data_IF_112120569043
#
_entry.id   IF_112120569043
#
_cell.length_a   1.000
_cell.length_b   1.000
_cell.length_c   1.000
_cell.angle_alpha   90.00
_cell.angle_beta   90.00
_cell.angle_gamma   90.00
#
_symmetry.space_group_name_H-M   'P 1'
#
loop_
_entity.id
_entity.type
_entity.pdbx_description
1 polymer ?
#
# COMPACT_ATOMS: atom_id res chain seq x y z
N UNK A 1 -47.78 14.62 14.25
CA UNK A 1 -47.45 15.16 13.26
C UNK A 1 -45.71 15.28 13.92
N UNK A 2 -45.10 14.76 12.54
CA UNK A 2 -43.32 15.18 12.75
C UNK A 2 -43.25 16.86 11.95
N UNK A 3 -42.31 16.97 13.63
CA UNK A 3 -41.81 18.75 13.05
C UNK A 3 -41.21 18.77 12.20
N UNK A 4 -40.93 19.91 11.19
CA UNK A 4 -39.99 19.96 10.17
C UNK A 4 -39.14 20.27 10.56
N UNK A 5 -38.11 19.93 10.13
CA UNK A 5 -36.22 19.81 10.60
C UNK A 5 -36.00 21.68 10.67
N UNK A 6 -36.55 22.16 9.91
CA UNK A 6 -36.34 23.88 9.49
C UNK A 6 -36.92 24.30 10.24
N UNK A 7 -37.56 24.04 11.62
CA UNK A 7 -38.27 24.89 12.21
C UNK A 7 -37.41 24.92 13.89
N UNK A 8 -36.50 24.11 13.92
CA UNK A 8 -35.74 24.29 15.39
C UNK A 8 -34.75 25.48 15.00
N UNK A 9 -34.03 26.20 16.16
CA UNK A 9 -32.95 26.72 16.06
C UNK A 9 -31.54 26.40 15.18
N UNK A 10 -31.04 27.21 14.79
CA UNK A 10 -30.07 26.83 14.03
C UNK A 10 -28.74 26.38 14.75
N UNK A 11 -28.73 26.58 16.18
CA UNK A 11 -27.55 25.61 16.67
C UNK A 11 -28.55 23.99 17.20
N UNK A 12 -29.47 24.22 17.46
CA UNK A 12 -30.04 22.52 17.48
C UNK A 12 -30.00 21.81 16.55
N UNK A 13 -30.38 22.60 15.21
CA UNK A 13 -29.99 21.49 13.59
C UNK A 13 -28.73 21.63 13.78
N UNK A 14 -27.80 22.32 14.14
CA UNK A 14 -26.27 21.81 13.87
C UNK A 14 -26.01 20.58 15.20
N UNK A 15 -26.72 21.06 15.81
CA UNK A 15 -25.99 19.83 17.45
C UNK A 15 -26.59 18.63 16.74
N UNK A 16 -28.04 18.20 15.87
CA UNK A 16 -28.59 16.85 15.44
C UNK A 16 -27.48 16.89 14.64
N UNK A 17 -27.20 17.08 13.01
CA UNK A 17 -26.42 17.36 12.47
C UNK A 17 -24.74 16.60 12.76
N UNK A 18 -24.35 17.04 13.91
CA UNK A 18 -22.87 16.39 14.25
C UNK A 18 -22.96 15.58 14.98
N UNK A 19 -24.22 15.15 15.27
CA UNK A 19 -24.46 13.85 16.17
C UNK A 19 -24.92 12.45 14.99
N UNK A 20 -25.53 13.10 13.67
CA UNK A 20 -25.76 12.34 12.55
C UNK A 20 -24.99 11.24 11.55
N UNK A 21 -25.21 9.65 11.94
CA UNK A 21 -24.74 8.95 10.88
C UNK A 21 -23.86 9.64 9.85
N UNK A 22 -23.21 9.14 9.29
CA UNK A 22 -22.56 9.41 8.02
C UNK A 22 -23.76 9.37 7.13
N UNK A 23 -24.59 7.80 6.99
CA UNK A 23 -25.12 7.45 6.23
C UNK A 23 -26.66 8.32 6.10
N UNK A 24 -26.87 9.13 7.15
CA UNK A 24 -28.20 9.58 7.63
C UNK A 24 -27.79 10.88 7.13
N UNK A 25 -26.71 11.71 7.26
CA UNK A 25 -25.71 12.82 6.98
C UNK A 25 -25.73 13.02 5.49
N UNK A 26 -25.50 11.78 4.56
CA UNK A 26 -25.68 11.91 3.77
C UNK A 26 -26.90 12.04 2.88
N UNK A 27 -27.83 11.08 3.26
CA UNK A 27 -29.01 11.51 2.91
C UNK A 27 -29.79 12.60 3.15
N UNK A 28 -29.51 13.09 3.73
CA UNK A 28 -30.50 14.31 4.49
C UNK A 28 -29.81 15.69 3.55
N UNK A 29 -28.08 15.44 3.41
CA UNK A 29 -27.35 16.61 2.31
C UNK A 29 -28.35 16.23 0.76
N UNK A 30 -28.74 15.26 0.56
CA UNK A 30 -29.18 14.75 -1.05
C UNK A 30 -30.67 15.38 -1.10
N UNK A 31 -31.24 15.78 -0.13
CA UNK A 31 -32.40 16.46 0.08
C UNK A 31 -33.07 17.57 -0.91
N UNK A 32 -31.75 18.33 -0.27
CA UNK A 32 -31.62 19.92 -0.80
C UNK A 32 -30.68 20.36 -1.25
N UNK A 33 -30.52 22.04 -1.71
CA UNK A 33 -29.09 22.82 -1.69
C UNK A 33 -29.07 23.08 -0.47
N UNK A 34 -29.60 23.57 0.31
CA UNK A 34 -29.78 23.94 1.76
C UNK A 34 -29.37 23.09 2.49
N UNK A 35 -29.67 21.64 2.42
CA UNK A 35 -29.53 20.66 3.39
C UNK A 35 -28.14 20.25 3.15
N UNK A 36 -27.56 20.58 1.68
CA UNK A 36 -26.27 20.28 1.52
C UNK A 36 -25.00 21.03 2.29
N UNK A 37 -25.75 22.27 2.34
CA UNK A 37 -24.39 23.19 2.53
C UNK A 37 -24.64 23.21 4.24
N UNK A 38 -25.82 22.90 4.93
CA UNK A 38 -25.81 22.57 6.35
C UNK A 38 -25.17 21.31 6.76
N UNK A 39 -25.35 20.36 5.75
CA UNK A 39 -24.39 19.23 6.14
C UNK A 39 -22.67 19.08 5.87
N UNK A 40 -22.01 20.27 4.98
CA UNK A 40 -20.64 20.48 5.27
C UNK A 40 -19.83 20.35 6.46
N UNK A 41 -20.30 21.30 7.31
CA UNK A 41 -19.18 21.54 8.63
C UNK A 41 -19.19 20.18 9.33
N UNK A 42 -20.61 19.30 9.62
CA UNK A 42 -20.65 17.98 10.26
C UNK A 42 -19.96 16.99 9.67
N UNK A 43 -20.21 17.27 8.33
CA UNK A 43 -19.17 16.04 7.26
C UNK A 43 -17.77 15.71 7.33
N UNK A 44 -17.34 17.48 8.20
CA UNK A 44 -15.92 17.20 8.21
C UNK A 44 -15.41 16.45 9.84
N UNK A 45 -16.44 16.11 10.32
CA UNK A 45 -15.97 14.89 11.45
C UNK A 45 -15.70 13.83 10.99
N UNK A 46 -16.33 13.04 10.23
CA UNK A 46 -16.19 11.81 9.65
C UNK A 46 -14.64 11.49 8.48
N UNK A 47 -14.53 10.62 8.15
CA UNK A 47 -13.73 10.41 7.25
C UNK A 47 -14.38 9.65 6.26
N UNK A 48 -14.35 9.85 5.13
CA UNK A 48 -15.27 9.53 4.07
C UNK A 48 -13.55 8.33 3.05
N UNK A 49 -13.90 7.05 2.93
CA UNK A 49 -13.08 6.26 2.45
C UNK A 49 -14.02 5.59 0.93
N UNK A 50 -13.80 5.97 0.02
CA UNK A 50 -14.48 5.42 -1.41
C UNK A 50 -13.42 3.90 -1.73
N UNK A 51 -14.47 3.02 -1.79
CA UNK A 51 -13.67 1.57 -2.14
C UNK A 51 -14.47 1.05 -3.51
N UNK A 52 -13.48 1.61 -4.46
CA UNK A 52 -14.23 1.14 -5.94
C UNK A 52 -13.47 -0.46 -6.08
N UNK A 53 -14.73 -1.12 -6.23
CA UNK A 53 -13.99 -2.54 -6.77
C UNK A 53 -14.45 -2.49 -8.54
N UNK A 54 -13.40 -2.83 -9.08
CA UNK A 54 -13.31 -3.05 -10.67
C UNK A 54 -13.39 -4.54 -10.65
N UNK A 55 -14.00 -5.48 -11.26
CA UNK A 55 -13.93 -6.41 -11.89
C UNK A 55 -14.62 -6.70 -12.78
N UNK A 56 -14.11 -7.61 -14.18
CA UNK A 56 -14.50 -7.95 -15.41
C UNK A 56 -14.61 -9.62 -15.15
N UNK A 57 -15.13 -9.75 -14.18
CA UNK A 57 -16.08 -11.55 -14.23
C UNK A 57 -16.57 -12.28 -15.63
N UNK A 58 -16.06 -12.95 -15.80
CA UNK A 58 -16.74 -14.35 -17.10
C UNK A 58 -18.59 -13.74 -17.35
N UNK A 59 -19.19 -13.55 -17.72
CA UNK A 59 -20.33 -13.60 -18.34
C UNK A 59 -21.46 -14.11 -17.83
N UNK A 60 -21.38 -14.83 -16.51
CA UNK A 60 -22.22 -15.61 -15.46
C UNK A 60 -21.95 -15.31 -14.01
N UNK A 61 -21.18 -14.68 -13.78
CA UNK A 61 -21.24 -13.74 -12.57
C UNK A 61 -21.93 -11.94 -12.71
N UNK A 62 -23.46 -11.81 -12.24
CA UNK A 62 -23.81 -10.53 -12.11
C UNK A 62 -22.75 -9.51 -11.12
N UNK A 63 -21.79 -9.60 -11.67
CA UNK A 63 -20.59 -8.94 -10.57
C UNK A 63 -19.90 -7.71 -11.99
N UNK A 64 -20.83 -7.04 -12.44
CA UNK A 64 -20.42 -6.00 -13.16
C UNK A 64 -19.56 -4.72 -12.84
N UNK A 65 -18.58 -3.80 -12.82
CA UNK A 65 -18.35 -2.87 -12.03
C UNK A 65 -18.89 -2.19 -11.14
N UNK A 66 -18.50 -2.33 -9.87
CA UNK A 66 -19.18 -1.93 -8.81
C UNK A 66 -18.72 -0.86 -7.95
N UNK A 67 -19.20 0.77 -7.79
CA UNK A 67 -18.58 1.45 -6.68
C UNK A 67 -18.81 0.89 -5.19
N UNK A 68 -18.24 0.79 -4.22
CA UNK A 68 -18.75 0.84 -2.74
C UNK A 68 -18.27 2.69 -1.95
N UNK A 69 -19.03 2.85 -2.38
CA UNK A 69 -18.94 3.89 -1.26
C UNK A 69 -18.81 3.39 0.26
N UNK A 70 -17.47 3.47 0.80
CA UNK A 70 -17.46 3.43 2.26
C UNK A 70 -17.29 4.33 3.49
N UNK A 71 -18.35 4.46 4.14
CA UNK A 71 -17.99 6.03 5.17
C UNK A 71 -17.69 5.48 6.36
N UNK A 72 -16.86 6.22 6.73
CA UNK A 72 -16.08 5.66 8.53
C UNK A 72 -16.28 6.55 9.24
N UNK A 73 -16.88 7.20 10.85
CA UNK A 73 -16.90 7.57 11.37
C UNK A 73 -15.76 7.48 12.69
N UNK A 74 -14.70 8.41 12.88
CA UNK A 74 -13.80 9.06 13.44
C UNK A 74 -14.57 9.25 14.61
N UNK A 75 -15.66 9.62 15.02
CA UNK A 75 -16.45 10.36 16.09
C UNK A 75 -17.43 9.85 16.72
N UNK A 76 -18.00 8.93 16.65
CA UNK A 76 -18.72 7.65 16.84
C UNK A 76 -17.68 6.29 17.44
N UNK A 77 -18.28 5.93 18.39
CA UNK A 77 -17.51 4.89 19.21
C UNK A 77 -17.91 3.33 18.38
N UNK A 78 -16.19 2.62 18.60
CA UNK A 78 -16.25 2.06 17.67
C UNK A 78 -16.80 0.73 17.06
N UNK A 79 -18.36 0.81 17.76
CA UNK A 79 -19.11 -0.28 18.15
C UNK A 79 -20.37 -0.06 16.71
N UNK A 80 -19.94 0.76 15.79
CA UNK A 80 -20.81 0.52 14.26
C UNK A 80 -19.53 0.44 13.91
N UNK A 81 -19.88 -0.69 12.96
CA UNK A 81 -19.76 -1.49 11.43
C UNK A 81 -19.68 0.00 10.43
N UNK A 82 -19.03 0.13 10.09
CA UNK A 82 -18.75 0.91 8.80
C UNK A 82 -20.26 0.41 7.50
N UNK A 83 -21.09 1.88 7.49
CA UNK A 83 -22.19 1.33 6.65
C UNK A 83 -21.21 1.59 5.49
N UNK A 84 -21.50 0.27 5.01
CA UNK A 84 -21.12 0.48 3.41
C UNK A 84 -22.32 1.06 2.54
N UNK A 85 -22.23 1.55 1.79
CA UNK A 85 -23.02 2.40 0.52
C UNK A 85 -22.85 1.33 -0.92
N UNK A 86 -23.59 0.40 -0.94
CA UNK A 86 -23.08 0.05 -2.45
C UNK A 86 -24.04 0.80 -3.73
N UNK A 87 -23.12 1.29 -4.67
CA UNK A 87 -23.52 1.65 -5.98
C UNK A 87 -23.47 0.94 -7.22
N UNK A 88 -24.40 0.35 -7.14
CA UNK A 88 -24.16 -0.45 -8.59
C UNK A 88 -24.48 0.05 -9.76
N UNK A 89 -23.36 0.24 -10.37
CA UNK A 89 -23.50 1.33 -11.57
C UNK A 89 -24.10 0.30 -13.15
N UNK A 90 -25.27 0.45 -13.13
CA UNK A 90 -25.66 -0.60 -13.92
C UNK A 90 -25.48 -0.16 -15.78
N UNK A 91 -24.86 1.03 -16.15
CA UNK A 91 -24.58 1.77 -17.23
C UNK A 91 -23.33 1.79 -16.85
N UNK A 92 -22.69 1.08 -17.81
CA UNK A 92 -20.52 0.45 -17.03
C UNK A 92 -19.78 1.42 -17.57
N UNK A 93 -20.32 2.72 -17.47
CA UNK A 93 -19.13 3.66 -18.02
C UNK A 93 -18.82 4.84 -17.15
N UNK A 94 -17.55 4.64 -16.59
CA UNK A 94 -16.73 5.38 -15.03
C UNK A 94 -16.93 6.70 -15.87
N UNK A 95 -17.09 7.65 -17.01
CA UNK A 95 -17.26 8.24 -17.11
C UNK A 95 -18.34 9.49 -16.38
N UNK A 96 -18.95 9.30 -15.40
CA UNK A 96 -19.76 10.08 -15.10
C UNK A 96 -19.24 9.41 -13.27
N UNK A 97 -17.89 8.76 -13.09
CA UNK A 97 -17.53 8.52 -11.96
C UNK A 97 -16.84 10.15 -11.27
N UNK A 98 -16.57 10.74 -12.59
CA UNK A 98 -15.88 12.35 -11.98
C UNK A 98 -17.07 12.87 -11.90
N UNK A 99 -18.06 12.97 -12.11
CA UNK A 99 -19.43 13.63 -11.83
C UNK A 99 -20.45 13.46 -10.81
N UNK A 100 -20.21 12.50 -10.64
CA UNK A 100 -20.83 11.72 -9.23
C UNK A 100 -20.14 12.29 -8.03
N UNK A 101 -18.47 12.32 -8.22
CA UNK A 101 -17.35 12.27 -7.06
C UNK A 101 -17.44 13.77 -6.91
N UNK A 102 -17.10 14.61 -7.94
CA UNK A 102 -16.93 15.80 -7.98
C UNK A 102 -17.97 16.82 -7.44
N UNK A 103 -19.17 16.54 -8.04
CA UNK A 103 -20.57 17.05 -7.32
C UNK A 103 -21.47 16.90 -6.26
N UNK A 104 -21.17 16.00 -6.03
CA UNK A 104 -22.17 15.27 -4.94
C UNK A 104 -21.43 14.87 -3.67
N UNK A 105 -20.01 14.23 -3.85
CA UNK A 105 -19.23 13.58 -2.33
C UNK A 105 -17.99 14.69 -1.70
N UNK A 106 -17.36 14.94 -2.86
CA UNK A 106 -16.15 15.68 -2.27
C UNK A 106 -16.03 16.69 -1.79
N UNK A 107 -17.14 17.52 -1.71
CA UNK A 107 -17.33 18.77 -0.78
C UNK A 107 -18.12 18.64 -0.01
N UNK A 108 -18.28 16.98 0.56
CA UNK A 108 -19.14 16.92 2.23
C UNK A 108 -17.99 16.40 3.22
N UNK A 109 -16.96 15.69 2.64
CA UNK A 109 -16.27 14.66 3.88
C UNK A 109 -14.76 15.84 3.67
N UNK A 110 -14.01 15.81 4.64
CA UNK A 110 -12.56 16.45 4.78
C UNK A 110 -12.12 15.05 4.87
N UNK A 111 -11.10 15.35 3.96
CA UNK A 111 -10.13 13.71 3.80
C UNK A 111 -10.63 13.03 3.40
N UNK A 112 -11.07 12.60 2.11
CA UNK A 112 -11.66 11.79 1.64
C UNK A 112 -10.43 10.98 0.95
N UNK A 113 -10.31 9.75 1.09
CA UNK A 113 -9.44 9.07 0.71
C UNK A 113 -10.03 7.70 -0.47
N UNK A 114 -9.17 7.34 -1.44
CA UNK A 114 -9.57 6.05 -2.30
C UNK A 114 -8.90 4.98 -2.33
N UNK A 115 -10.28 3.80 -1.66
CA UNK A 115 -9.24 2.58 -1.95
C UNK A 115 -9.88 1.96 -3.13
N UNK A 116 -9.06 1.04 -3.86
CA UNK A 116 -9.27 0.23 -4.97
C UNK A 116 -8.95 -1.00 -4.87
N UNK A 117 -10.03 -2.11 -5.34
CA UNK A 117 -9.39 -3.25 -5.95
C UNK A 117 -10.12 -3.54 -7.44
N UNK A 118 -9.18 -3.87 -8.25
CA UNK A 118 -8.71 -4.25 -9.51
C UNK A 118 -8.60 -5.34 -9.87
N UNK A 119 -9.74 -6.13 -10.39
CA UNK A 119 -9.53 -7.75 -11.17
C UNK A 119 -9.62 -7.22 -12.48
N UNK A 120 -8.67 -7.23 -13.32
CA UNK A 120 -8.44 -7.00 -14.95
C UNK A 120 -8.17 -8.53 -15.40
N UNK A 121 -9.62 -8.75 -16.23
CA UNK A 121 -9.14 -9.79 -17.64
C UNK A 121 -8.84 -8.89 -18.69
N UNK A 122 -8.38 -9.06 -19.61
CA UNK A 122 -7.87 -8.57 -20.90
C UNK A 122 -9.53 -8.00 -21.35
N UNK A 123 -9.71 -6.65 -22.05
CA UNK A 123 -8.75 -5.32 -22.67
C UNK A 123 -8.57 -4.78 -21.57
N UNK A 124 -7.49 -4.19 -21.27
CA UNK A 124 -7.32 -3.81 -20.08
C UNK A 124 -7.71 -2.08 -19.89
N UNK A 125 -7.82 -1.67 -21.22
CA UNK A 125 -7.28 -0.36 -21.31
C UNK A 125 -8.55 1.06 -20.84
N UNK A 126 -9.56 -0.01 -20.65
CA UNK A 126 -10.55 0.75 -19.74
C UNK A 126 -10.30 1.04 -17.92
N UNK A 127 -9.76 -0.21 -17.73
CA UNK A 127 -9.58 -0.19 -16.50
C UNK A 127 -8.28 1.41 -16.12
N UNK A 128 -7.36 0.84 -17.27
CA UNK A 128 -6.34 2.51 -16.79
C UNK A 128 -6.96 3.10 -17.03
N UNK A 129 -7.91 3.65 -18.03
CA UNK A 129 -8.48 5.15 -18.28
C UNK A 129 -9.38 5.63 -16.82
N UNK A 130 -9.57 4.43 -16.69
CA UNK A 130 -10.72 4.95 -14.97
C UNK A 130 -9.60 4.87 -13.91
N UNK A 131 -8.16 4.22 -13.76
CA UNK A 131 -7.62 4.34 -12.67
C UNK A 131 -6.72 5.82 -12.86
N UNK A 132 -6.62 6.51 -14.01
CA UNK A 132 -6.00 7.70 -14.65
C UNK A 132 -6.69 8.55 -14.41
N UNK A 133 -7.73 8.53 -14.28
CA UNK A 133 -8.86 9.75 -14.29
C UNK A 133 -9.41 9.58 -13.12
N UNK A 134 -9.21 8.77 -11.64
CA UNK A 134 -9.28 8.49 -10.41
C UNK A 134 -8.07 9.18 -9.73
N UNK A 135 -6.41 9.00 -10.48
CA UNK A 135 -5.69 9.59 -9.60
C UNK A 135 -5.41 11.13 -10.08
N UNK A 136 -6.15 11.74 -11.04
CA UNK A 136 -6.54 12.45 -11.24
C UNK A 136 -6.68 13.85 -10.52
N UNK A 137 -8.36 13.14 -10.13
CA UNK A 137 -8.71 13.74 -8.33
C UNK A 137 -8.05 14.27 -7.87
N UNK A 138 -7.26 13.71 -7.04
CA UNK A 138 -6.32 14.86 -6.24
C UNK A 138 -6.94 13.74 -4.99
N UNK A 139 -7.66 13.19 -4.95
CA UNK A 139 -7.79 12.77 -3.53
C UNK A 139 -6.43 11.55 -3.03
N UNK A 140 -6.17 11.38 -1.88
CA UNK A 140 -5.32 10.40 -1.09
C UNK A 140 -5.67 9.09 -1.88
N UNK A 141 -4.89 8.08 -2.81
CA UNK A 141 -5.24 6.56 -2.90
C UNK A 141 -4.59 6.11 -1.58
N UNK A 142 -5.09 5.84 -0.70
CA UNK A 142 -4.84 5.12 0.44
C UNK A 142 -4.48 3.38 0.06
N UNK A 143 -5.45 2.80 -0.24
CA UNK A 143 -4.97 1.32 -0.80
C UNK A 143 -5.33 0.96 -2.12
N UNK A 144 -4.77 0.28 -2.80
CA UNK A 144 -4.78 -0.27 -4.08
C UNK A 144 -4.15 -1.52 -4.50
N UNK A 145 -5.19 -3.03 -4.25
CA UNK A 145 -5.07 -3.91 -4.68
C UNK A 145 -5.16 -4.36 -6.27
N UNK A 146 -4.14 -4.33 -7.26
CA UNK A 146 -4.31 -4.73 -8.78
C UNK A 146 -3.61 -6.09 -9.06
N UNK A 147 -4.83 -6.47 -9.85
CA UNK A 147 -4.90 -7.64 -10.22
C UNK A 147 -4.83 -8.35 -11.68
N UNK A 148 -4.01 -8.68 -12.23
CA UNK A 148 -4.25 -8.39 -13.40
C UNK A 148 -3.51 -10.09 -14.38
N UNK A 149 -4.07 -10.24 -15.68
CA UNK A 149 -3.34 -11.17 -16.87
C UNK A 149 -2.11 -10.56 -17.27
N UNK A 150 -1.20 -11.85 -17.91
CA UNK A 150 0.08 -10.77 -17.97
C UNK A 150 0.15 -10.37 -18.96
N UNK A 151 0.95 -8.57 -18.43
CA UNK A 151 0.86 -7.73 -18.92
C UNK A 151 2.42 -6.55 -18.54
N UNK A 152 3.02 -6.54 -19.56
CA UNK A 152 4.08 -5.82 -19.15
C UNK A 152 3.80 -4.23 -18.74
N UNK A 153 3.05 -3.39 -19.55
CA UNK A 153 3.04 -2.38 -20.00
C UNK A 153 2.07 -2.09 -18.72
N UNK A 154 0.92 -3.09 -18.89
CA UNK A 154 0.00 -2.78 -17.71
C UNK A 154 0.54 -2.35 -16.35
N UNK A 155 1.89 -3.29 -15.71
CA UNK A 155 2.93 -3.38 -15.08
C UNK A 155 2.98 -2.09 -14.65
N UNK A 156 3.90 -1.46 -15.56
CA UNK A 156 4.33 0.06 -15.49
C UNK A 156 3.58 1.09 -15.18
N UNK A 157 2.53 0.99 -16.36
CA UNK A 157 1.73 2.01 -16.40
C UNK A 157 0.90 2.66 -14.63
N UNK A 158 0.73 1.33 -14.28
CA UNK A 158 -0.21 0.95 -12.62
C UNK A 158 1.21 1.67 -11.44
N UNK A 159 2.42 1.40 -11.99
CA UNK A 159 3.21 1.77 -11.05
C UNK A 159 3.76 3.12 -10.79
N UNK A 160 3.15 3.97 -11.88
CA UNK A 160 3.58 4.89 -12.35
C UNK A 160 2.37 6.08 -12.36
N UNK A 161 1.03 5.15 -12.56
CA UNK A 161 -0.01 5.86 -12.33
C UNK A 161 -0.12 6.15 -10.33
N UNK A 162 0.09 5.14 -9.72
CA UNK A 162 -0.27 4.82 -8.25
C UNK A 162 1.27 5.40 -7.36
N UNK A 163 2.40 5.74 -7.65
CA UNK A 163 3.55 5.87 -7.56
C UNK A 163 3.35 6.73 -6.06
N UNK A 164 2.38 7.47 -6.10
CA UNK A 164 1.80 7.89 -4.66
C UNK A 164 1.08 7.40 -3.57
N UNK A 165 0.69 6.73 -4.13
CA UNK A 165 -0.94 5.60 -3.13
C UNK A 165 -0.20 5.06 -1.65
N UNK A 166 -0.83 5.77 -0.88
CA UNK A 166 0.05 4.81 0.40
C UNK A 166 0.51 3.33 0.50
N UNK A 167 -0.43 2.57 0.00
CA UNK A 167 -0.42 1.46 0.25
C UNK A 167 -0.44 0.34 -1.36
N UNK A 168 0.33 -0.21 -2.36
CA UNK A 168 -0.02 -0.73 -3.10
C UNK A 168 0.35 -1.98 -3.25
N UNK A 169 -0.63 -3.01 -3.64
CA UNK A 169 -0.28 -4.24 -3.91
C UNK A 169 -0.41 -4.64 -5.38
N UNK A 170 0.04 -5.36 -5.93
CA UNK A 170 0.41 -5.75 -7.42
C UNK A 170 0.39 -7.29 -7.89
N UNK A 171 -0.62 -8.07 -8.18
CA UNK A 171 -0.57 -9.00 -8.81
C UNK A 171 -0.19 -8.84 -10.35
N UNK A 172 0.58 -8.60 -10.76
CA UNK A 172 0.52 -8.91 -12.09
C UNK A 172 1.38 -9.75 -13.11
N UNK A 173 1.64 -10.93 -13.64
CA UNK A 173 2.82 -11.30 -13.72
C UNK A 173 3.13 -10.74 -15.15
N UNK A 174 4.70 -10.41 -15.55
CA UNK A 174 5.31 -10.19 -16.65
C UNK A 174 5.03 -11.36 -17.94
N UNK A 175 4.78 -11.00 -19.02
CA UNK A 175 4.87 -11.35 -20.19
C UNK A 175 6.37 -12.14 -20.69
N UNK A 176 6.02 -13.49 -21.34
CA UNK A 176 7.30 -14.63 -21.11
C UNK A 176 8.07 -13.75 -22.15
N UNK A 177 8.04 -12.75 -22.82
CA UNK A 177 9.01 -11.83 -23.86
C UNK A 177 9.64 -10.30 -22.60
N UNK A 178 9.44 -10.75 -21.42
CA UNK A 178 9.99 -9.63 -20.37
C UNK A 178 11.46 -9.92 -20.20
N UNK A 179 12.34 -10.74 -20.37
CA UNK A 179 13.31 -11.51 -20.04
C UNK A 179 14.64 -10.84 -21.22
N UNK A 180 14.01 -10.82 -22.17
CA UNK A 180 14.40 -9.89 -23.79
C UNK A 180 13.88 -9.15 -24.33
N UNK A 181 13.18 -8.63 -24.39
CA UNK A 181 12.62 -7.87 -25.26
C UNK A 181 11.80 -6.28 -24.46
N UNK A 182 11.23 -6.57 -23.35
CA UNK A 182 10.70 -5.33 -22.05
C UNK A 182 11.77 -4.40 -21.52
N UNK A 183 11.83 -3.51 -21.82
CA UNK A 183 12.66 -2.49 -21.06
C UNK A 183 11.85 -1.45 -19.45
N UNK A 184 11.72 -2.38 -18.37
CA UNK A 184 11.28 -1.51 -17.40
C UNK A 184 12.09 -0.73 -16.81
N UNK A 185 13.03 -0.25 -17.36
CA UNK A 185 13.86 0.91 -16.79
C UNK A 185 13.68 2.17 -17.24
N UNK A 186 13.55 2.48 -17.93
CA UNK A 186 13.04 3.80 -18.90
C UNK A 186 11.87 4.64 -18.79
N UNK A 187 10.92 3.72 -18.34
CA UNK A 187 9.66 4.47 -18.37
C UNK A 187 9.41 4.79 -16.78
N UNK A 188 10.39 4.77 -15.96
CA UNK A 188 10.53 5.44 -14.99
C UNK A 188 10.85 6.55 -15.15
N UNK A 189 10.14 7.70 -15.13
CA UNK A 189 10.61 9.28 -14.88
C UNK A 189 10.94 9.44 -13.54
N UNK A 190 10.73 9.08 -12.47
CA UNK A 190 10.80 9.26 -10.67
C UNK A 190 10.53 7.82 -10.34
N UNK A 191 10.58 8.75 -8.44
CA UNK A 191 10.56 7.51 -7.55
C UNK A 191 9.50 7.21 -7.13
N UNK A 192 8.61 6.54 -6.71
CA UNK A 192 7.86 5.22 -6.25
C UNK A 192 7.61 6.17 -4.81
N UNK A 193 6.62 6.60 -3.95
CA UNK A 193 6.53 7.35 -2.86
C UNK A 193 5.53 6.72 -1.94
N UNK A 194 5.33 5.23 -2.06
CA UNK A 194 4.66 4.63 -1.35
C UNK A 194 4.83 4.23 0.25
N UNK A 195 4.16 4.06 0.74
CA UNK A 195 4.37 3.95 2.50
C UNK A 195 4.64 2.42 2.33
N UNK A 196 3.90 1.56 1.43
CA UNK A 196 3.88 0.09 1.20
C UNK A 196 3.72 -0.30 -0.16
N UNK A 197 4.48 -1.06 -0.50
CA UNK A 197 4.41 -1.53 -1.82
C UNK A 197 4.72 -2.78 -1.80
N UNK A 198 4.07 -4.12 -2.44
CA UNK A 198 3.92 -5.28 -2.15
C UNK A 198 3.47 -6.26 -3.82
N UNK A 199 4.56 -6.84 -3.84
CA UNK A 199 4.46 -7.62 -5.98
C UNK A 199 4.57 -8.70 -5.26
N UNK A 200 3.22 -9.40 -5.84
CA UNK A 200 2.62 -10.60 -5.55
C UNK A 200 2.35 -11.21 -6.70
N UNK A 201 2.57 -12.60 -6.95
CA UNK A 201 3.95 -13.65 -6.71
C UNK A 201 4.79 -13.66 -8.17
N UNK A 202 5.13 -12.28 -8.62
CA UNK A 202 5.87 -12.03 -9.67
C UNK A 202 6.78 -11.10 -10.15
N UNK A 203 7.64 -10.67 -8.83
CA UNK A 203 8.36 -9.95 -8.81
C UNK A 203 10.02 -10.17 -9.40
N UNK A 204 10.38 -11.15 -10.46
CA UNK A 204 11.44 -11.69 -11.20
C UNK A 204 11.88 -10.89 -11.86
N UNK A 205 10.82 -9.44 -12.31
CA UNK A 205 11.35 -8.93 -13.41
C UNK A 205 12.12 -7.67 -12.49
N UNK A 206 11.95 -7.11 -11.37
CA UNK A 206 12.45 -6.27 -10.70
C UNK A 206 14.03 -6.28 -10.59
N UNK A 207 14.75 -5.46 -10.48
CA UNK A 207 16.24 -5.66 -10.68
C UNK A 207 16.98 -5.13 -9.71
N UNK A 208 17.74 -5.14 -9.67
CA UNK A 208 18.50 -3.71 -8.33
C UNK A 208 18.20 -2.41 -8.49
N UNK A 209 18.50 -2.15 -9.79
CA UNK A 209 18.59 -1.14 -10.34
C UNK A 209 17.20 -0.03 -9.73
N UNK A 210 16.03 -1.21 -9.84
CA UNK A 210 14.49 -0.48 -9.47
C UNK A 210 14.43 -0.29 -8.40
N UNK A 211 14.99 -1.07 -7.28
CA UNK A 211 14.99 -0.66 -5.90
C UNK A 211 15.68 0.25 -5.27
N UNK A 212 17.12 0.39 -6.41
CA UNK A 212 17.89 1.68 -5.97
C UNK A 212 17.27 2.96 -6.44
N UNK A 213 16.51 2.97 -7.22
CA UNK A 213 16.39 4.24 -8.05
C UNK A 213 14.57 4.57 -8.32
N UNK A 214 14.08 3.64 -8.25
CA UNK A 214 12.75 3.23 -8.54
C UNK A 214 11.59 3.61 -7.18
N UNK A 215 12.11 2.60 -6.39
CA UNK A 215 11.68 2.49 -4.92
C UNK A 215 12.37 2.61 -3.91
N UNK A 216 13.22 3.50 -4.22
CA UNK A 216 14.24 3.89 -2.77
C UNK A 216 13.31 5.23 -2.11
N UNK A 217 12.21 5.75 -2.00
CA UNK A 217 11.24 6.77 -1.29
C UNK A 217 10.01 6.04 -0.92
N UNK A 218 10.19 4.54 -1.30
CA UNK A 218 9.13 3.66 -0.13
C UNK A 218 9.65 3.61 1.03
N UNK A 219 9.19 3.36 2.06
CA UNK A 219 8.88 3.08 3.03
C UNK A 219 9.14 1.37 3.77
N UNK A 220 8.31 0.34 2.92
CA UNK A 220 8.15 -0.68 3.18
C UNK A 220 7.92 -1.39 2.00
N UNK A 221 8.67 -2.39 1.27
CA UNK A 221 8.85 -2.88 0.14
C UNK A 221 8.78 -4.46 0.45
N UNK A 222 7.82 -5.52 -0.22
CA UNK A 222 7.62 -6.57 -0.55
C UNK A 222 7.57 -7.29 -1.77
N UNK A 223 9.03 -8.19 -2.06
CA UNK A 223 8.94 -8.53 -3.13
C UNK A 223 9.42 -10.32 -3.45
N UNK A 224 7.83 -10.86 -3.87
CA UNK A 224 7.38 -12.35 -4.08
C UNK A 224 8.42 -12.59 -5.46
N UNK A 225 8.90 -13.94 -5.24
CA UNK A 225 9.99 -14.20 -6.35
C UNK A 225 10.36 -13.92 -7.05
N UNK A 226 11.51 -12.94 -6.54
CA UNK A 226 12.19 -12.28 -6.89
C UNK A 226 13.54 -13.36 -7.23
N UNK A 227 14.73 -13.13 -7.66
CA UNK A 227 15.48 -13.82 -8.33
C UNK A 227 17.11 -13.26 -8.38
N UNK A 228 17.19 -12.09 -7.01
CA UNK A 228 18.71 -11.26 -7.15
C UNK A 228 19.65 -12.36 -6.59
N UNK A 229 20.72 -11.67 -7.53
CA UNK A 229 22.02 -12.30 -7.12
C UNK A 229 22.76 -11.65 -5.91
N UNK A 230 23.43 -12.48 -4.93
CA UNK A 230 23.92 -11.92 -3.36
C UNK A 230 24.41 -10.36 -4.00
N UNK A 231 25.46 -10.15 -5.14
CA UNK A 231 25.97 -9.23 -5.51
C UNK A 231 25.10 -8.29 -5.62
N UNK A 232 23.83 -8.22 -5.70
CA UNK A 232 22.60 -7.46 -6.18
C UNK A 232 22.27 -6.89 -5.09
N UNK A 233 21.98 -7.71 -4.13
CA UNK A 233 21.38 -7.41 -2.29
C UNK A 233 22.84 -6.65 -1.96
N UNK A 234 23.73 -6.96 -2.04
CA UNK A 234 25.08 -6.32 -1.58
C UNK A 234 24.96 -4.43 -2.07
N UNK A 235 24.95 -4.19 -3.58
CA UNK A 235 24.80 -3.19 -3.92
C UNK A 235 23.25 -2.30 -3.25
N UNK A 236 22.41 -3.19 -3.76
CA UNK A 236 20.91 -2.44 -3.00
C UNK A 236 21.14 -1.97 -1.41
N UNK A 237 22.22 -2.56 -0.02
CA UNK A 237 22.91 -2.25 0.87
C UNK A 237 23.52 -0.92 1.14
N UNK A 238 24.82 -1.17 0.16
CA UNK A 238 25.19 0.15 -0.21
C UNK A 238 24.34 1.19 -0.75
N UNK A 239 23.85 1.34 -1.41
CA UNK A 239 23.08 2.27 -1.85
C UNK A 239 22.20 2.95 -0.80
N UNK A 240 21.76 1.87 0.03
CA UNK A 240 20.71 2.24 0.71
C UNK A 240 21.65 3.09 2.14
N UNK A 241 23.04 2.30 2.34
CA UNK A 241 23.59 3.33 3.08
C UNK A 241 23.86 4.65 2.74
N UNK A 242 24.08 5.26 2.07
CA UNK A 242 24.10 6.41 1.41
C UNK A 242 22.93 7.02 1.51
N UNK A 243 21.77 6.79 0.81
CA UNK A 243 20.61 7.79 1.14
C UNK A 243 19.18 7.02 0.79
N UNK A 244 18.68 6.06 1.37
CA UNK A 244 17.41 5.33 0.73
C UNK A 244 16.21 5.75 2.19
N UNK A 245 14.77 6.14 1.92
CA UNK A 245 13.75 6.09 2.85
C UNK A 245 13.49 4.72 3.41
N UNK A 246 14.00 3.32 2.84
CA UNK A 246 13.47 2.28 2.89
C UNK A 246 13.93 1.80 4.11
N UNK A 247 12.82 1.14 4.99
CA UNK A 247 12.75 1.08 6.46
C UNK A 247 12.18 -0.19 6.55
N UNK A 248 11.38 -1.35 5.66
CA UNK A 248 11.44 -2.65 5.72
C UNK A 248 11.68 -3.09 4.13
N UNK A 249 12.22 -4.30 4.27
CA UNK A 249 12.97 -4.40 2.40
C UNK A 249 12.65 -6.39 2.56
N UNK A 250 11.70 -6.90 2.26
CA UNK A 250 12.05 -7.97 1.80
C UNK A 250 11.90 -9.01 0.61
N UNK A 251 13.06 -9.61 0.28
CA UNK A 251 12.90 -10.30 -1.11
C UNK A 251 13.94 -11.71 -0.92
N UNK A 252 13.55 -12.33 -1.81
CA UNK A 252 14.43 -13.58 -2.01
C UNK A 252 15.58 -13.48 -3.13
N UNK A 253 16.29 -14.00 -2.83
CA UNK A 253 18.40 -14.40 -3.73
C UNK A 253 18.65 -15.35 -3.55
N UNK A 254 19.47 -15.42 -4.70
CA UNK A 254 20.28 -16.49 -4.93
C UNK A 254 22.02 -16.19 -4.38
N UNK A 255 22.05 -17.03 -3.97
CA UNK A 255 23.49 -16.94 -2.39
C UNK A 255 24.81 -17.38 -3.71
N UNK A 256 25.62 -16.98 -3.21
CA UNK A 256 27.19 -17.52 -3.98
C UNK A 256 28.22 -18.17 -3.45
N UNK A 257 28.18 -18.05 -1.88
CA UNK A 257 28.89 -18.90 -1.16
C UNK A 257 28.35 -19.00 -0.14
N UNK A 258 28.98 -19.43 1.25
CA UNK A 258 28.88 -19.61 2.23
C UNK A 258 27.84 -18.66 3.40
N UNK A 259 28.21 -19.30 4.51
CA UNK A 259 27.59 -17.86 5.60
C UNK A 259 28.08 -16.73 5.63
N UNK A 260 29.59 -17.70 5.82
CA UNK A 260 30.35 -16.81 6.46
C UNK A 260 31.24 -16.26 4.95
N UNK A 261 31.14 -16.52 3.53
CA UNK A 261 31.42 -15.13 2.44
C UNK A 261 30.61 -14.06 2.75
N UNK A 262 29.04 -14.84 3.12
CA UNK A 262 28.26 -13.40 3.08
C UNK A 262 28.16 -12.22 4.07
N UNK A 263 28.48 -12.91 5.20
CA UNK A 263 28.85 -12.14 6.42
C UNK A 263 30.63 -11.39 6.42
N UNK A 264 31.11 -11.76 5.81
CA UNK A 264 32.59 -10.98 5.02
C UNK A 264 32.22 -9.62 4.48
N UNK A 265 31.27 -9.83 3.58
CA UNK A 265 30.66 -8.75 2.68
C UNK A 265 29.93 -8.08 3.57
N UNK A 266 29.08 -8.45 4.34
CA UNK A 266 28.48 -7.47 5.67
C UNK A 266 29.47 -6.61 6.18
N UNK A 267 30.33 -7.27 6.62
CA UNK A 267 31.59 -6.49 7.48
C UNK A 267 32.41 -5.61 6.53
N UNK A 268 32.34 -5.91 5.23
CA UNK A 268 32.99 -5.12 4.38
C UNK A 268 32.11 -3.63 4.34
N UNK A 269 30.89 -3.30 4.11
CA UNK A 269 29.74 -2.72 4.24
C UNK A 269 29.86 -2.39 5.61
N UNK A 270 30.19 -1.93 6.65
CA UNK A 270 30.07 -1.70 7.90
C UNK A 270 29.02 -2.15 8.45
N UNK A 271 28.34 -3.43 8.38
CA UNK A 271 27.49 -4.02 9.09
C UNK A 271 27.78 -5.03 9.96
N UNK A 272 27.69 -4.59 11.40
CA UNK A 272 28.04 -5.36 12.55
C UNK A 272 26.91 -6.59 12.71
N UNK A 273 27.86 -7.86 13.45
CA UNK A 273 27.19 -8.72 13.68
C UNK A 273 26.24 -8.59 14.41
N UNK A 274 25.26 -8.68 14.51
CA UNK A 274 24.50 -9.29 16.06
C UNK A 274 24.51 -10.23 16.61
N UNK A 275 24.55 -10.42 17.83
CA UNK A 275 24.88 -11.97 18.40
C UNK A 275 23.54 -12.49 18.98
N UNK A 276 23.85 -13.74 17.90
CA UNK A 276 22.58 -14.67 18.67
C UNK A 276 22.07 -14.58 19.49
N UNK A 277 20.37 -13.99 19.78
CA UNK A 277 20.17 -14.57 21.34
C UNK A 277 20.26 -15.71 21.25
N UNK A 278 21.25 -16.66 22.69
CA UNK A 278 20.89 -17.81 23.09
C UNK A 278 19.34 -17.77 23.77
N UNK A 279 18.66 -18.82 23.76
CA UNK A 279 17.80 -19.02 23.87
C UNK A 279 17.51 -20.11 25.22
N UNK A 280 17.36 -19.07 26.44
CA UNK A 280 17.95 -19.36 27.89
C UNK A 280 16.78 -20.51 28.47
N UNK A 281 15.82 -21.16 27.49
CA UNK A 281 15.25 -22.10 27.90
C UNK A 281 15.39 -23.59 27.11
N UNK A 282 16.47 -24.65 27.67
CA UNK A 282 16.28 -25.90 26.99
C UNK A 282 15.46 -26.37 26.28
N UNK A 283 14.28 -26.57 26.78
CA UNK A 283 13.01 -26.82 26.57
C UNK A 283 12.09 -26.26 25.24
N UNK A 284 12.87 -25.66 24.58
CA UNK A 284 11.41 -24.72 23.35
C UNK A 284 12.55 -25.34 21.92
N UNK A 285 12.15 -26.16 21.40
CA UNK A 285 12.89 -26.55 19.73
C UNK A 285 13.73 -25.19 19.44
N UNK A 286 14.97 -24.80 19.54
CA UNK A 286 15.47 -23.58 19.04
C UNK A 286 15.18 -23.72 17.99
N UNK A 287 14.58 -22.15 17.18
CA UNK A 287 14.38 -22.47 15.39
C UNK A 287 15.61 -22.14 14.98
N UNK A 288 15.85 -22.73 13.92
CA UNK A 288 17.38 -22.47 13.21
C UNK A 288 17.45 -21.04 12.94
N UNK A 289 18.69 -21.13 14.06
CA UNK A 289 19.41 -19.00 14.35
C UNK A 289 19.75 -18.22 12.84
N UNK A 290 19.10 -17.42 12.61
CA UNK A 290 18.99 -16.77 11.10
C UNK A 290 20.41 -15.85 11.51
N UNK A 291 21.46 -16.01 10.63
CA UNK A 291 22.17 -14.95 10.87
C UNK A 291 21.94 -13.37 10.58
N UNK A 292 22.49 -12.45 11.48
CA UNK A 292 21.81 -11.47 11.39
C UNK A 292 23.23 -10.21 12.14
N UNK A 293 22.55 -9.07 10.87
CA UNK A 293 23.81 -7.86 11.05
C UNK A 293 22.90 -6.30 11.21
N UNK A 294 23.35 -5.59 11.86
CA UNK A 294 23.02 -4.26 11.96
C UNK A 294 23.82 -3.63 11.24
N UNK A 295 23.10 -2.37 10.34
CA UNK A 295 23.45 -1.77 9.10
C UNK A 295 22.84 0.23 9.71
N UNK A 296 24.36 1.11 9.51
CA UNK A 296 23.52 2.01 9.99
C UNK A 296 23.42 3.03 8.84
N UNK A 297 22.39 3.94 8.42
CA UNK A 297 22.73 5.10 7.48
C UNK A 297 23.45 6.30 7.56
N UNK A 298 24.54 6.75 6.78
CA UNK A 298 25.56 7.55 6.61
C UNK A 298 24.64 8.88 6.99
N UNK A 299 23.76 8.94 6.93
CA UNK A 299 22.93 10.17 7.02
C UNK A 299 22.07 10.29 7.93
N UNK A 300 20.98 9.58 8.19
CA UNK A 300 19.95 9.88 9.22
C UNK A 300 20.04 8.49 10.35
N UNK A 301 21.26 8.55 11.23
CA UNK A 301 21.60 7.47 11.99
C UNK A 301 20.43 5.87 12.00
N UNK A 302 19.77 6.16 11.20
CA UNK A 302 19.00 5.11 11.16
C UNK A 302 19.39 3.77 11.54
N UNK A 303 19.49 2.68 11.44
CA UNK A 303 19.85 1.34 11.59
C UNK A 303 18.02 0.61 11.03
N UNK A 304 19.24 -1.18 10.36
CA UNK A 304 18.67 -1.76 10.03
C UNK A 304 18.97 -3.00 10.67
N UNK A 305 18.17 -3.67 10.89
CA UNK A 305 18.57 -5.35 11.14
C UNK A 305 18.08 -6.14 9.74
N UNK A 306 19.37 -6.46 9.59
CA UNK A 306 19.19 -7.64 8.26
C UNK A 306 19.68 -8.92 8.52
N UNK A 307 18.33 -9.70 8.30
CA UNK A 307 18.97 -11.43 8.47
C UNK A 307 18.59 -11.88 6.83
N UNK A 308 19.27 -13.09 7.18
CA UNK A 308 18.61 -14.27 5.59
C UNK A 308 17.94 -15.02 6.33
N UNK A 309 17.15 -16.04 5.57
CA UNK A 309 16.66 -17.69 5.97
C UNK A 309 16.86 -18.16 5.12
N UNK A 310 17.19 -19.61 5.09
CA UNK A 310 16.87 -20.64 4.06
C UNK A 310 15.54 -21.06 4.15
N UNK A 311 14.35 -21.26 3.49
CA UNK A 311 13.04 -22.16 3.63
C UNK A 311 13.37 -23.00 3.81
N UNK A 312 13.88 -23.95 4.46
CA UNK A 312 13.59 -25.95 4.19
C UNK A 312 15.01 -26.44 3.39
N UNK A 313 14.95 -27.40 3.23
CA UNK A 313 16.13 -28.52 3.29
C UNK A 313 16.21 -28.84 1.74
N UNK A 314 15.33 -27.82 0.33
CA UNK A 314 15.94 -28.16 -0.97
C UNK A 314 15.97 -26.64 -1.47
N UNK A 315 16.14 -25.20 -1.03
CA UNK A 315 15.87 -24.49 -2.01
C UNK A 315 17.61 -23.92 -2.38
N UNK A 316 17.54 -23.42 -3.29
CA UNK A 316 18.81 -22.63 -3.72
C UNK A 316 18.43 -20.98 -3.39
N UNK A 317 17.33 -21.12 -3.04
CA UNK A 317 16.85 -19.66 -2.88
C UNK A 317 16.47 -19.11 -1.30
N UNK A 318 17.00 -17.79 -0.74
CA UNK A 318 17.21 -17.72 0.76
C UNK A 318 16.48 -16.31 0.60
N UNK A 319 15.74 -15.92 1.71
CA UNK A 319 14.91 -15.19 2.21
C UNK A 319 16.06 -14.00 2.62
N UNK A 320 15.68 -12.64 2.45
CA UNK A 320 16.81 -11.91 2.93
C UNK A 320 14.99 -10.60 3.42
N UNK A 321 15.39 -10.12 5.02
CA UNK A 321 15.18 -8.90 5.54
C UNK A 321 15.66 -8.19 5.67
N UNK A 322 15.33 -7.23 5.65
CA UNK A 322 15.85 -5.42 6.25
C UNK A 322 14.94 -4.83 6.67
N UNK A 323 15.24 -5.20 8.06
CA UNK A 323 13.51 -4.38 9.08
C UNK A 323 14.16 -3.26 9.95
N UNK A 324 13.67 -1.78 10.10
CA UNK A 324 14.19 -0.93 11.15
C UNK A 324 14.35 -1.21 12.64
N UNK A 325 15.25 -1.19 13.33
CA UNK A 325 14.91 -1.37 14.74
C UNK A 325 14.58 -0.08 15.03
N UNK A 326 13.28 -0.55 15.62
CA UNK A 326 12.82 0.40 16.62
C UNK A 326 13.80 0.23 17.88
N UNK A 327 14.48 1.30 18.46
CA UNK A 327 15.81 1.37 19.49
C UNK A 327 13.66 1.26 20.71
N UNK A 328 14.19 -0.55 21.18
CA UNK A 328 13.56 -0.90 22.67
C UNK A 328 13.84 0.59 22.86
N UNK A 329 13.31 1.30 24.07
CA UNK A 329 13.48 2.49 24.81
C UNK A 329 14.19 1.81 25.69
N UNK A 330 15.78 1.85 26.13
CA UNK A 330 16.32 1.33 27.00
C UNK A 330 16.01 1.51 27.92
N UNK A 331 15.23 0.23 29.17
CA UNK A 331 14.55 1.02 30.44
C UNK A 331 15.76 0.66 31.30
N UNK A 332 17.10 1.98 30.98
CA UNK A 332 17.88 2.31 31.45
C UNK A 332 17.64 3.39 32.76
N UNK A 333 16.78 3.11 33.93
CA UNK A 333 17.11 4.01 35.14
C UNK A 333 16.03 4.89 35.10
N UNK A 334 15.33 4.46 35.81
CA UNK A 334 14.08 5.37 36.62
C UNK A 334 14.75 5.32 38.15
N UNK A 335 15.35 5.65 38.77
CA UNK A 335 15.94 5.74 39.76
C UNK A 335 14.45 5.97 40.70
N UNK A 336 14.26 4.84 41.85
CA UNK A 336 13.74 4.60 42.80
C UNK A 336 13.72 5.88 43.61
#
# INVERSE_FOLDING_TARGET
MPIAFTRFHDLVQNEILDLMECYALFNFSETSKRSRSLSQRPAKLHKGNMEIMFGVLRETSSSFPSLKLAYSSTSHSAHEFPTSLFLEFKDSKFEHLEEYLSVRHSSLFVNMTISMVFYCDPPFETAFVTLEHLAELGYPIEECDIRCDPDNEAIVRTLMILNKAKILYLNCKPTEDFKNNFDFKTPFTGSLENEKLVLFPYSEWVSAWHVINVFNRCREITLFDSYFKESEVIEILRSWKIGSSIRHLKLSFVRAGSNEDFGAKMIEINAEPVPEAVNEDPNIPVPPVSPSWLLRQENTNVEVLISIVQPGHNGRKWFFTMKEESKLASEENVPV
#
